data_IF_558401345004
#
_entry.id   IF_558401345004
#
_cell.length_a   1.000
_cell.length_b   1.000
_cell.length_c   1.000
_cell.angle_alpha   90.00
_cell.angle_beta   90.00
_cell.angle_gamma   90.00
#
_symmetry.space_group_name_H-M   'P 1'
#
loop_
_entity.id
_entity.type
_entity.pdbx_description
1 polymer ?
2 non-polymer ?
3 water ?
#
# COMPACT_ATOMS: atom_id res chain seq x y z
N UNK A 9 -5.41 -21.70 -22.65
CA UNK A 9 -4.37 -22.61 -22.19
C UNK A 9 -4.30 -22.65 -20.67
N UNK A 10 -5.01 -23.60 -20.07
CA UNK A 10 -5.02 -23.74 -18.61
C UNK A 10 -4.50 -25.10 -18.18
N UNK A 11 -3.59 -25.11 -17.19
CA UNK A 11 -3.07 -26.34 -16.60
C UNK A 11 -4.20 -27.22 -16.08
N UNK A 12 -4.05 -28.54 -16.19
CA UNK A 12 -5.09 -29.47 -15.79
C UNK A 12 -5.37 -29.40 -14.29
N UNK A 13 -4.32 -29.28 -13.49
CA UNK A 13 -4.45 -29.22 -12.04
C UNK A 13 -5.32 -28.04 -11.60
N UNK A 14 -5.23 -26.94 -12.35
CA UNK A 14 -5.93 -25.72 -12.00
C UNK A 14 -7.44 -25.82 -12.27
N UNK A 15 -7.78 -25.98 -13.54
CA UNK A 15 -9.19 -26.02 -13.95
C UNK A 15 -9.97 -27.11 -13.24
N UNK A 16 -9.26 -27.97 -12.51
CA UNK A 16 -9.91 -29.05 -11.78
C UNK A 16 -10.65 -28.52 -10.56
N UNK A 17 -10.07 -27.53 -9.89
CA UNK A 17 -10.61 -27.05 -8.63
C UNK A 17 -11.29 -25.68 -8.74
N UNK A 18 -11.13 -25.02 -9.88
CA UNK A 18 -11.70 -23.69 -10.06
C UNK A 18 -12.14 -23.41 -11.50
N UNK A 19 -12.89 -22.33 -11.67
CA UNK A 19 -13.35 -21.90 -12.99
C UNK A 19 -12.76 -20.54 -13.35
N UNK A 20 -11.53 -20.54 -13.83
CA UNK A 20 -10.86 -19.31 -14.24
C UNK A 20 -11.62 -18.61 -15.35
N UNK A 21 -11.82 -17.31 -15.22
CA UNK A 21 -12.63 -16.56 -16.18
C UNK A 21 -12.01 -15.22 -16.59
N UNK A 22 -12.71 -14.13 -16.27
CA UNK A 22 -12.37 -12.80 -16.77
C UNK A 22 -11.02 -12.28 -16.30
N UNK A 23 -10.83 -10.97 -16.45
CA UNK A 23 -9.61 -10.30 -16.04
C UNK A 23 -9.94 -9.12 -15.13
N UNK A 24 -9.14 -8.95 -14.09
CA UNK A 24 -9.35 -7.86 -13.13
C UNK A 24 -8.16 -6.89 -13.12
N UNK A 30 1.42 -7.27 -12.32
CA UNK A 30 0.64 -7.68 -13.47
C UNK A 30 -0.84 -7.69 -13.19
N UNK A 31 -1.63 -8.12 -14.16
CA UNK A 31 -3.08 -8.19 -14.02
C UNK A 31 -3.55 -9.56 -13.51
N UNK A 32 -4.60 -9.55 -12.70
CA UNK A 32 -5.11 -10.75 -12.05
C UNK A 32 -6.47 -11.16 -12.60
N UNK A 33 -6.76 -12.46 -12.59
CA UNK A 33 -8.00 -12.98 -13.16
C UNK A 33 -8.98 -13.49 -12.11
N UNK A 34 -10.26 -13.53 -12.47
CA UNK A 34 -11.33 -13.98 -11.57
C UNK A 34 -11.71 -15.44 -11.82
N UNK A 35 -12.06 -16.15 -10.75
CA UNK A 35 -12.47 -17.54 -10.85
C UNK A 35 -13.46 -17.93 -9.76
N UNK A 36 -14.25 -18.97 -10.02
CA UNK A 36 -15.25 -19.44 -9.05
C UNK A 36 -14.83 -20.76 -8.40
N UNK A 37 -14.92 -20.81 -7.07
CA UNK A 37 -14.61 -22.01 -6.32
C UNK A 37 -15.53 -23.15 -6.76
N UNK A 38 -14.97 -24.15 -7.40
CA UNK A 38 -15.74 -25.22 -8.03
C UNK A 38 -16.41 -26.14 -7.01
N UNK A 39 -16.44 -25.74 -5.75
CA UNK A 39 -17.04 -26.55 -4.70
C UNK A 39 -18.08 -25.77 -3.91
N UNK A 40 -17.92 -24.44 -3.87
CA UNK A 40 -18.78 -23.59 -3.05
C UNK A 40 -19.56 -22.58 -3.86
N UNK A 41 -19.18 -22.40 -5.12
CA UNK A 41 -19.80 -21.43 -6.01
C UNK A 41 -19.52 -20.00 -5.54
N UNK A 42 -18.59 -19.86 -4.61
CA UNK A 42 -18.15 -18.56 -4.13
C UNK A 42 -17.03 -18.05 -5.02
N UNK A 43 -16.99 -16.75 -5.25
CA UNK A 43 -15.99 -16.16 -6.15
C UNK A 43 -14.69 -15.80 -5.43
N UNK A 44 -13.58 -15.87 -6.16
CA UNK A 44 -12.28 -15.47 -5.65
C UNK A 44 -11.37 -14.99 -6.78
N UNK A 45 -10.31 -14.27 -6.43
CA UNK A 45 -9.36 -13.78 -7.44
C UNK A 45 -8.03 -14.51 -7.35
N UNK A 46 -7.48 -14.85 -8.51
CA UNK A 46 -6.21 -15.59 -8.57
C UNK A 46 -5.13 -14.78 -9.28
N UNK A 47 -4.00 -14.61 -8.60
CA UNK A 47 -2.89 -13.81 -9.13
C UNK A 47 -2.23 -14.47 -10.34
N UNK A 48 -1.88 -13.63 -11.33
CA UNK A 48 -1.17 -14.09 -12.51
C UNK A 48 -0.08 -13.10 -12.90
N UNK A 67 13.05 -14.01 -8.34
CA UNK A 67 12.33 -13.00 -7.58
C UNK A 67 10.82 -13.14 -7.68
N UNK A 68 10.38 -14.26 -8.26
CA UNK A 68 8.96 -14.55 -8.40
C UNK A 68 8.47 -15.37 -7.23
N UNK A 69 9.41 -16.10 -6.61
CA UNK A 69 9.11 -16.87 -5.42
C UNK A 69 8.91 -15.96 -4.22
N UNK A 70 9.58 -14.80 -4.26
CA UNK A 70 9.53 -13.85 -3.16
C UNK A 70 8.10 -13.53 -2.76
N UNK A 71 7.32 -13.03 -3.71
CA UNK A 71 5.94 -12.64 -3.43
C UNK A 71 5.15 -13.81 -2.85
N UNK A 72 5.30 -14.98 -3.46
CA UNK A 72 4.64 -16.18 -3.00
C UNK A 72 5.04 -16.49 -1.55
N UNK A 73 6.34 -16.38 -1.29
CA UNK A 73 6.88 -16.66 0.04
C UNK A 73 6.40 -15.63 1.05
N UNK A 74 6.26 -14.38 0.62
CA UNK A 74 5.82 -13.31 1.50
C UNK A 74 4.31 -13.32 1.68
N UNK A 75 3.57 -13.41 0.57
CA UNK A 75 2.12 -13.45 0.63
C UNK A 75 1.67 -14.60 1.52
N UNK A 76 2.54 -15.58 1.71
CA UNK A 76 2.28 -16.71 2.59
C UNK A 76 2.49 -16.32 4.04
N UNK A 77 3.43 -15.41 4.26
CA UNK A 77 3.73 -14.91 5.60
C UNK A 77 2.72 -13.84 6.01
N UNK A 78 2.07 -13.23 5.02
CA UNK A 78 1.08 -12.19 5.25
C UNK A 78 -0.12 -12.73 6.03
N UNK A 79 -0.35 -12.18 7.21
CA UNK A 79 -1.50 -12.58 8.03
C UNK A 79 -2.08 -11.41 8.80
N UNK A 80 -2.67 -10.47 8.08
CA UNK A 80 -3.24 -9.27 8.67
C UNK A 80 -4.50 -8.84 7.92
N UNK A 81 -5.49 -8.31 8.65
CA UNK A 81 -6.77 -7.87 8.07
C UNK A 81 -6.58 -6.97 6.84
N UNK A 82 -5.84 -5.89 7.00
CA UNK A 82 -5.64 -4.93 5.92
C UNK A 82 -4.60 -5.39 4.90
N UNK A 83 -4.46 -6.71 4.75
CA UNK A 83 -3.51 -7.27 3.80
C UNK A 83 -4.09 -8.51 3.11
N UNK A 84 -3.89 -8.60 1.81
CA UNK A 84 -4.36 -9.74 1.03
C UNK A 84 -3.97 -11.05 1.73
N UNK A 85 -4.93 -11.96 1.84
CA UNK A 85 -4.68 -13.26 2.46
C UNK A 85 -4.83 -14.36 1.42
N UNK A 86 -3.84 -15.25 1.37
CA UNK A 86 -3.85 -16.34 0.39
C UNK A 86 -4.70 -17.51 0.86
N UNK A 87 -5.43 -18.12 -0.07
CA UNK A 87 -6.27 -19.26 0.24
C UNK A 87 -5.62 -20.57 -0.19
N UNK A 88 -4.88 -20.51 -1.29
CA UNK A 88 -4.17 -21.67 -1.81
C UNK A 88 -3.17 -21.26 -2.90
N UNK A 89 -2.21 -22.13 -3.18
CA UNK A 89 -1.17 -21.82 -4.15
C UNK A 89 -0.92 -22.95 -5.14
N UNK A 90 -0.58 -22.58 -6.38
CA UNK A 90 -0.27 -23.54 -7.42
C UNK A 90 0.71 -22.95 -8.42
N UNK A 91 1.81 -23.64 -8.65
CA UNK A 91 2.88 -23.12 -9.49
C UNK A 91 2.95 -23.77 -10.87
N UNK A 92 4.16 -23.85 -11.42
CA UNK A 92 4.39 -24.43 -12.73
C UNK A 92 3.68 -23.65 -13.82
N UNK A 93 3.99 -23.97 -15.08
CA UNK A 93 3.39 -23.29 -16.22
C UNK A 93 3.50 -21.79 -16.00
N UNK A 94 2.36 -21.17 -15.66
CA UNK A 94 2.36 -19.79 -15.19
C UNK A 94 1.89 -19.75 -13.74
N UNK A 95 2.09 -18.60 -13.11
CA UNK A 95 1.96 -18.50 -11.65
C UNK A 95 0.56 -18.10 -11.19
N UNK A 96 -0.02 -18.93 -10.32
CA UNK A 96 -1.38 -18.73 -9.86
C UNK A 96 -1.48 -18.71 -8.34
N UNK A 97 -1.89 -17.57 -7.79
CA UNK A 97 -2.10 -17.43 -6.35
C UNK A 97 -3.52 -16.94 -6.08
N UNK A 98 -4.37 -17.83 -5.57
CA UNK A 98 -5.76 -17.48 -5.32
C UNK A 98 -5.99 -16.93 -3.91
N UNK A 99 -6.57 -15.74 -3.84
CA UNK A 99 -6.85 -15.10 -2.56
C UNK A 99 -8.32 -14.71 -2.46
N UNK A 100 -8.84 -14.65 -1.24
CA UNK A 100 -10.21 -14.19 -1.02
C UNK A 100 -10.44 -12.87 -1.72
N UNK A 101 -11.40 -12.84 -2.63
CA UNK A 101 -11.60 -11.69 -3.52
C UNK A 101 -12.10 -10.44 -2.81
N UNK A 102 -11.54 -9.29 -3.21
CA UNK A 102 -12.03 -7.99 -2.76
C UNK A 102 -12.99 -7.42 -3.79
N UNK A 103 -14.23 -7.22 -3.39
CA UNK A 103 -15.25 -6.70 -4.29
C UNK A 103 -15.02 -5.22 -4.61
N UNK A 104 -14.59 -4.47 -3.60
CA UNK A 104 -14.40 -3.04 -3.73
C UNK A 104 -13.55 -2.61 -4.92
N UNK A 105 -12.64 -3.47 -5.34
CA UNK A 105 -11.76 -3.18 -6.45
C UNK A 105 -10.57 -2.32 -6.02
N UNK A 106 -10.07 -1.52 -6.95
CA UNK A 106 -8.92 -0.67 -6.68
C UNK A 106 -9.33 0.64 -6.02
N UNK A 107 -8.56 1.09 -5.04
CA UNK A 107 -8.75 2.41 -4.46
C UNK A 107 -8.60 3.44 -5.57
N UNK A 108 -7.72 3.14 -6.51
CA UNK A 108 -7.51 3.98 -7.69
C UNK A 108 -8.84 4.36 -8.31
N UNK A 109 -9.55 3.36 -8.84
CA UNK A 109 -10.84 3.57 -9.49
C UNK A 109 -11.70 4.63 -8.78
N UNK A 110 -11.69 4.59 -7.45
CA UNK A 110 -12.56 5.45 -6.67
C UNK A 110 -12.09 6.91 -6.60
N UNK A 111 -10.83 7.14 -6.96
CA UNK A 111 -10.27 8.49 -6.84
C UNK A 111 -9.51 8.95 -8.08
N UNK A 112 -9.99 8.58 -9.25
CA UNK A 112 -9.41 9.06 -10.50
C UNK A 112 -10.34 10.10 -11.11
N UNK A 113 -9.94 10.68 -12.24
CA UNK A 113 -10.69 11.77 -12.84
C UNK A 113 -10.80 12.91 -11.85
N UNK A 114 -9.83 12.99 -10.95
CA UNK A 114 -9.83 14.02 -9.92
C UNK A 114 -11.18 14.11 -9.20
N UNK A 115 -11.64 12.97 -8.69
CA UNK A 115 -12.94 12.89 -8.04
C UNK A 115 -12.85 13.13 -6.54
N UNK A 116 -11.62 13.14 -6.01
CA UNK A 116 -11.39 13.36 -4.58
C UNK A 116 -12.17 12.37 -3.72
N UNK A 117 -12.11 12.56 -2.40
CA UNK A 117 -12.85 11.73 -1.47
C UNK A 117 -13.09 12.49 -0.17
N UNK A 118 -14.14 12.12 0.55
CA UNK A 118 -14.49 12.78 1.81
C UNK A 118 -13.41 12.54 2.88
N UNK A 119 -13.27 13.50 3.77
CA UNK A 119 -12.30 13.40 4.86
C UNK A 119 -12.44 12.07 5.60
N UNK A 120 -13.67 11.74 5.96
CA UNK A 120 -13.95 10.49 6.68
C UNK A 120 -13.45 9.29 5.87
N UNK A 121 -13.81 9.24 4.59
CA UNK A 121 -13.34 8.20 3.70
C UNK A 121 -11.83 8.07 3.81
N UNK A 122 -11.13 9.18 3.62
CA UNK A 122 -9.67 9.20 3.71
C UNK A 122 -9.18 8.70 5.04
N UNK A 123 -9.52 9.42 6.10
CA UNK A 123 -9.11 9.06 7.45
C UNK A 123 -9.28 7.56 7.70
N UNK A 124 -10.48 7.05 7.46
CA UNK A 124 -10.76 5.63 7.62
C UNK A 124 -9.85 4.80 6.71
N UNK A 125 -9.93 5.06 5.41
CA UNK A 125 -9.08 4.38 4.43
C UNK A 125 -7.62 4.41 4.86
N UNK A 126 -7.01 5.58 4.73
CA UNK A 126 -5.60 5.78 5.05
C UNK A 126 -5.22 5.17 6.39
N UNK A 127 -6.08 5.35 7.39
CA UNK A 127 -5.84 4.77 8.71
C UNK A 127 -5.45 3.31 8.59
N UNK A 128 -6.25 2.55 7.84
CA UNK A 128 -6.02 1.14 7.66
C UNK A 128 -4.72 0.89 6.91
N UNK A 129 -4.46 1.69 5.89
CA UNK A 129 -3.19 1.62 5.17
C UNK A 129 -2.05 1.71 6.17
N UNK A 130 -2.14 2.70 7.05
CA UNK A 130 -1.12 2.92 8.08
C UNK A 130 -0.92 1.67 8.93
N UNK A 131 -2.00 0.95 9.19
CA UNK A 131 -1.91 -0.28 9.98
C UNK A 131 -1.13 -1.36 9.23
N UNK A 132 -1.46 -1.56 7.96
CA UNK A 132 -0.77 -2.54 7.14
C UNK A 132 0.70 -2.19 6.98
N UNK A 133 0.98 -1.01 6.46
CA UNK A 133 2.35 -0.56 6.25
C UNK A 133 3.15 -0.72 7.54
N UNK A 134 2.51 -0.47 8.68
CA UNK A 134 3.16 -0.62 9.97
C UNK A 134 3.46 -2.09 10.25
N UNK A 135 2.42 -2.92 10.14
CA UNK A 135 2.57 -4.36 10.36
C UNK A 135 3.65 -4.98 9.47
N UNK A 136 3.80 -4.44 8.27
CA UNK A 136 4.84 -4.89 7.36
C UNK A 136 6.23 -4.56 7.89
N UNK A 137 6.44 -3.28 8.18
CA UNK A 137 7.72 -2.82 8.70
C UNK A 137 8.07 -3.51 10.00
N UNK A 138 7.06 -3.73 10.84
CA UNK A 138 7.25 -4.45 12.10
C UNK A 138 7.83 -5.83 11.83
N UNK A 139 7.45 -6.42 10.70
CA UNK A 139 7.97 -7.71 10.30
C UNK A 139 9.15 -7.56 9.35
N UNK A 140 9.84 -6.43 9.44
CA UNK A 140 10.97 -6.14 8.59
C UNK A 140 10.65 -6.30 7.11
N UNK A 141 9.42 -5.94 6.75
CA UNK A 141 8.96 -6.06 5.37
C UNK A 141 8.71 -4.70 4.74
N UNK A 142 9.16 -4.53 3.51
CA UNK A 142 8.94 -3.30 2.76
C UNK A 142 8.09 -3.58 1.53
N UNK A 143 7.03 -2.81 1.33
CA UNK A 143 6.18 -2.98 0.16
C UNK A 143 6.86 -2.42 -1.08
N UNK A 144 7.39 -1.22 -0.96
CA UNK A 144 8.19 -0.61 -2.02
C UNK A 144 7.39 -0.26 -3.28
N UNK A 145 6.08 -0.49 -3.25
CA UNK A 145 5.23 -0.13 -4.38
C UNK A 145 3.79 0.16 -3.95
N UNK A 146 3.64 1.12 -3.03
CA UNK A 146 2.34 1.49 -2.50
C UNK A 146 1.66 2.57 -3.34
N UNK A 147 0.58 2.20 -4.02
CA UNK A 147 -0.23 3.15 -4.78
C UNK A 147 -1.70 2.74 -4.75
N UNK A 148 -2.62 3.71 -4.95
CA UNK A 148 -4.05 3.47 -4.88
C UNK A 148 -4.49 2.19 -5.56
N UNK A 149 -3.89 1.87 -6.70
CA UNK A 149 -4.17 0.62 -7.40
C UNK A 149 -4.00 -0.55 -6.44
N UNK A 150 -2.82 -0.66 -5.85
CA UNK A 150 -2.50 -1.75 -4.94
C UNK A 150 -3.24 -1.68 -3.60
N UNK A 151 -4.14 -0.72 -3.47
CA UNK A 151 -4.98 -0.63 -2.29
C UNK A 151 -6.40 -1.06 -2.63
N UNK A 152 -6.73 -2.31 -2.30
CA UNK A 152 -8.05 -2.87 -2.63
C UNK A 152 -9.07 -2.58 -1.54
N UNK A 153 -10.35 -2.61 -1.90
CA UNK A 153 -11.41 -2.33 -0.94
C UNK A 153 -12.32 -3.55 -0.75
N UNK A 154 -13.09 -3.52 0.33
CA UNK A 154 -13.97 -4.64 0.66
C UNK A 154 -15.21 -4.68 -0.22
N UNK A 155 -16.10 -3.72 -0.02
CA UNK A 155 -17.32 -3.63 -0.82
C UNK A 155 -17.46 -2.28 -1.50
N UNK A 156 -18.28 -2.23 -2.55
CA UNK A 156 -18.48 -1.01 -3.33
C UNK A 156 -18.77 0.24 -2.50
N UNK A 157 -19.43 0.07 -1.36
CA UNK A 157 -19.80 1.18 -0.51
C UNK A 157 -18.61 2.11 -0.24
N UNK A 158 -18.90 3.37 0.06
CA UNK A 158 -17.86 4.36 0.32
C UNK A 158 -17.20 4.11 1.68
N UNK A 159 -17.79 3.21 2.45
CA UNK A 159 -17.24 2.83 3.74
C UNK A 159 -16.96 1.34 3.77
N UNK A 160 -15.70 0.97 3.97
CA UNK A 160 -15.29 -0.42 3.97
C UNK A 160 -13.85 -0.58 4.43
N UNK A 161 -13.40 -1.83 4.51
CA UNK A 161 -12.03 -2.13 4.86
C UNK A 161 -11.16 -2.16 3.61
N UNK A 162 -9.88 -1.90 3.77
CA UNK A 162 -8.97 -1.91 2.63
C UNK A 162 -7.69 -2.69 2.90
N UNK A 163 -7.32 -3.55 1.95
CA UNK A 163 -6.09 -4.32 2.05
C UNK A 163 -5.16 -3.89 0.92
N UNK A 164 -3.91 -4.38 0.96
CA UNK A 164 -2.95 -4.07 -0.10
C UNK A 164 -2.36 -5.34 -0.70
N UNK A 165 -2.14 -5.32 -2.01
CA UNK A 165 -1.62 -6.50 -2.71
C UNK A 165 -0.36 -6.19 -3.50
N UNK A 166 -0.06 -7.03 -4.47
CA UNK A 166 1.11 -6.87 -5.33
C UNK A 166 2.39 -6.72 -4.51
N UNK A 167 2.83 -7.82 -3.89
CA UNK A 167 4.06 -7.84 -3.13
C UNK A 167 5.24 -8.29 -3.99
N UNK A 168 5.12 -8.08 -5.30
CA UNK A 168 6.15 -8.50 -6.23
C UNK A 168 7.42 -7.70 -6.13
N UNK A 169 7.33 -6.50 -5.57
CA UNK A 169 8.48 -5.61 -5.44
C UNK A 169 9.03 -5.57 -4.02
N UNK A 170 8.30 -6.16 -3.08
CA UNK A 170 8.68 -6.13 -1.67
C UNK A 170 10.10 -6.64 -1.41
N UNK A 171 10.53 -6.52 -0.16
CA UNK A 171 11.86 -6.98 0.24
C UNK A 171 11.89 -7.30 1.73
N UNK A 172 12.70 -8.28 2.10
CA UNK A 172 12.81 -8.71 3.49
C UNK A 172 14.12 -8.20 4.12
N UNK A 173 13.99 -7.30 5.08
CA UNK A 173 15.16 -6.74 5.76
C UNK A 173 15.16 -7.08 7.25
N UNK A 176 20.95 -6.52 8.79
CA UNK A 176 21.09 -7.87 8.28
C UNK A 176 22.10 -7.93 7.14
N UNK A 177 23.13 -7.09 7.23
CA UNK A 177 24.18 -7.03 6.22
C UNK A 177 25.32 -6.14 6.69
N UNK A 178 24.98 -5.07 7.38
CA UNK A 178 25.98 -4.16 7.93
C UNK A 178 26.68 -4.81 9.12
N UNK A 179 26.06 -5.87 9.65
CA UNK A 179 26.69 -6.65 10.71
C UNK A 179 27.94 -7.32 10.17
N UNK A 180 27.91 -7.69 8.89
CA UNK A 180 29.05 -8.28 8.23
C UNK A 180 30.15 -7.24 8.06
N UNK A 181 29.75 -6.01 7.73
CA UNK A 181 30.69 -4.92 7.59
C UNK A 181 31.37 -4.61 8.92
N UNK A 182 30.55 -4.51 9.97
CA UNK A 182 31.06 -4.24 11.31
C UNK A 182 31.91 -5.41 11.80
N UNK A 183 32.38 -5.34 13.03
CA UNK A 183 33.27 -6.34 13.59
C UNK A 183 34.28 -6.85 12.55
N UNK A 184 35.09 -5.92 12.06
CA UNK A 184 36.09 -6.24 11.05
C UNK A 184 36.98 -5.06 10.73
N UNK A 188 39.32 -2.75 8.05
CA UNK A 188 39.29 -2.90 6.60
C UNK A 188 38.12 -2.11 5.99
N UNK A 189 37.54 -2.64 4.92
CA UNK A 189 36.35 -2.07 4.30
C UNK A 189 36.61 -0.81 3.48
N UNK A 190 35.67 -0.51 2.57
CA UNK A 190 35.76 0.69 1.75
C UNK A 190 34.94 1.82 2.36
N UNK A 191 35.35 3.07 2.10
CA UNK A 191 34.72 4.25 2.72
C UNK A 191 33.22 4.31 2.51
N UNK A 192 32.77 4.28 1.25
CA UNK A 192 31.35 4.41 0.95
C UNK A 192 30.49 3.48 1.79
N UNK A 193 31.01 2.30 2.09
CA UNK A 193 30.28 1.32 2.88
C UNK A 193 30.17 1.79 4.32
N UNK A 194 31.29 2.23 4.88
CA UNK A 194 31.32 2.72 6.25
C UNK A 194 30.30 3.83 6.47
N UNK A 195 30.31 4.81 5.59
CA UNK A 195 29.36 5.91 5.64
C UNK A 195 27.93 5.37 5.51
N UNK A 196 27.78 4.30 4.72
CA UNK A 196 26.48 3.69 4.51
C UNK A 196 25.85 3.28 5.83
N UNK A 197 26.69 3.09 6.85
CA UNK A 197 26.23 2.68 8.17
C UNK A 197 25.31 3.72 8.78
N UNK A 198 25.47 4.97 8.37
CA UNK A 198 24.67 6.06 8.89
C UNK A 198 23.31 6.19 8.22
N UNK A 199 23.02 5.28 7.29
CA UNK A 199 21.75 5.33 6.58
C UNK A 199 20.96 4.04 6.77
N UNK A 200 21.66 2.91 6.81
CA UNK A 200 21.03 1.61 6.96
C UNK A 200 19.90 1.64 7.99
N UNK A 201 18.83 0.90 7.71
CA UNK A 201 17.69 0.85 8.61
C UNK A 201 16.50 1.62 8.07
N UNK A 202 16.75 2.82 7.55
CA UNK A 202 15.68 3.67 7.04
C UNK A 202 15.34 3.37 5.59
N UNK A 203 15.48 2.09 5.20
CA UNK A 203 15.10 1.67 3.86
C UNK A 203 13.60 1.48 3.74
N UNK A 204 12.91 1.61 4.87
CA UNK A 204 11.47 1.41 4.91
C UNK A 204 10.72 2.72 4.72
N UNK A 205 11.39 3.83 4.99
CA UNK A 205 10.77 5.14 4.93
C UNK A 205 10.08 5.38 3.59
N UNK A 206 10.60 4.77 2.55
CA UNK A 206 10.03 4.91 1.21
C UNK A 206 8.52 4.61 1.18
N UNK A 207 8.10 3.65 1.99
CA UNK A 207 6.68 3.31 2.07
C UNK A 207 5.88 4.43 2.70
N UNK A 208 6.46 5.06 3.71
CA UNK A 208 5.83 6.22 4.35
C UNK A 208 5.68 7.32 3.30
N UNK A 209 6.75 7.56 2.55
CA UNK A 209 6.72 8.55 1.49
C UNK A 209 5.55 8.32 0.55
N UNK A 210 5.49 7.13 -0.03
CA UNK A 210 4.43 6.78 -0.97
C UNK A 210 3.06 6.86 -0.30
N UNK A 211 2.99 6.47 0.97
CA UNK A 211 1.74 6.59 1.72
C UNK A 211 1.32 8.04 1.79
N UNK A 212 2.29 8.93 2.01
CA UNK A 212 2.02 10.35 2.03
C UNK A 212 1.41 10.81 0.72
N UNK A 213 2.00 10.37 -0.38
CA UNK A 213 1.47 10.66 -1.71
C UNK A 213 0.05 10.11 -1.83
N UNK A 214 -0.10 8.81 -1.62
CA UNK A 214 -1.41 8.17 -1.68
C UNK A 214 -2.44 8.97 -0.88
N UNK A 215 -2.03 9.44 0.30
CA UNK A 215 -2.91 10.26 1.14
C UNK A 215 -3.19 11.59 0.45
N UNK A 216 -2.14 12.33 0.19
CA UNK A 216 -2.23 13.60 -0.53
C UNK A 216 -3.27 13.47 -1.64
N UNK A 217 -3.05 12.50 -2.53
CA UNK A 217 -4.00 12.22 -3.61
C UNK A 217 -5.45 12.19 -3.12
N UNK A 218 -5.77 11.19 -2.31
CA UNK A 218 -7.13 11.02 -1.80
C UNK A 218 -7.73 12.31 -1.27
N UNK A 219 -6.96 13.00 -0.42
CA UNK A 219 -7.42 14.25 0.18
C UNK A 219 -7.63 15.35 -0.84
N UNK A 220 -6.65 15.54 -1.73
CA UNK A 220 -6.72 16.62 -2.71
C UNK A 220 -7.44 16.20 -3.98
N UNK A 221 -6.90 15.21 -4.66
CA UNK A 221 -7.45 14.74 -5.92
C UNK A 221 -6.43 14.88 -7.04
N UNK A 222 -5.32 15.56 -6.74
CA UNK A 222 -4.27 15.79 -7.72
C UNK A 222 -2.90 15.34 -7.21
N UNK A 223 -2.04 14.89 -8.13
CA UNK A 223 -0.68 14.43 -7.81
C UNK A 223 0.17 15.52 -7.15
N UNK A 224 0.85 15.18 -6.05
CA UNK A 224 1.76 16.13 -5.39
C UNK A 224 2.90 16.50 -6.33
N UNK A 225 3.47 15.50 -6.98
CA UNK A 225 4.58 15.70 -7.90
C UNK A 225 4.19 15.31 -9.32
N UNK A 226 3.57 16.25 -10.03
CA UNK A 226 3.08 16.00 -11.37
C UNK A 226 3.92 16.73 -12.41
N UNK A 227 4.25 16.03 -13.50
CA UNK A 227 4.97 16.63 -14.62
C UNK A 227 4.02 17.48 -15.46
N UNK A 228 2.83 17.73 -14.92
CA UNK A 228 1.79 18.48 -15.61
C UNK A 228 2.04 19.98 -15.54
N UNK A 229 2.10 20.61 -16.71
CA UNK A 229 2.38 22.04 -16.83
C UNK A 229 3.74 22.39 -16.22
N UNK A 230 3.71 22.98 -15.03
CA UNK A 230 4.92 23.32 -14.28
C UNK A 230 6.17 23.35 -15.15
N UNK A 231 7.03 22.35 -14.94
CA UNK A 231 8.31 22.21 -15.63
C UNK A 231 9.32 21.61 -14.65
N UNK A 232 10.60 21.71 -14.99
CA UNK A 232 11.66 21.20 -14.13
C UNK A 232 11.58 19.68 -13.96
N UNK A 233 12.72 19.01 -14.14
CA UNK A 233 12.80 17.56 -14.04
C UNK A 233 12.03 17.03 -12.85
N UNK A 234 11.43 15.84 -13.01
CA UNK A 234 10.70 15.20 -11.93
C UNK A 234 11.65 14.85 -10.79
N UNK A 235 12.86 14.41 -11.15
CA UNK A 235 13.88 14.11 -10.16
C UNK A 235 14.21 15.36 -9.36
N UNK A 236 14.36 16.48 -10.05
CA UNK A 236 14.64 17.75 -9.39
C UNK A 236 13.41 18.25 -8.64
N UNK A 237 12.24 17.76 -9.05
CA UNK A 237 10.97 18.17 -8.46
C UNK A 237 10.67 17.36 -7.21
N UNK A 238 10.81 16.05 -7.31
CA UNK A 238 10.53 15.15 -6.20
C UNK A 238 11.64 15.17 -5.15
N UNK A 239 12.88 15.31 -5.60
CA UNK A 239 14.02 15.34 -4.70
C UNK A 239 14.02 16.60 -3.86
N UNK A 240 13.46 17.68 -4.39
CA UNK A 240 13.40 18.95 -3.68
C UNK A 240 12.27 18.94 -2.64
N UNK A 241 11.22 18.18 -2.92
CA UNK A 241 10.10 18.08 -2.00
C UNK A 241 9.09 19.20 -2.17
N UNK A 242 9.38 20.11 -3.10
CA UNK A 242 8.50 21.23 -3.38
C UNK A 242 7.27 20.78 -4.18
N UNK A 243 6.36 20.08 -3.51
CA UNK A 243 5.16 19.58 -4.15
C UNK A 243 4.27 20.69 -4.68
N UNK A 244 3.66 20.45 -5.84
CA UNK A 244 2.74 21.39 -6.44
C UNK A 244 1.52 21.59 -5.54
N UNK A 245 1.32 22.81 -5.07
CA UNK A 245 0.22 23.10 -4.16
C UNK A 245 -0.81 24.05 -4.77
N UNK A 246 -2.08 23.73 -4.55
CA UNK A 246 -3.18 24.52 -5.08
C UNK A 246 -4.25 24.68 -4.01
N UNK A 247 -4.28 25.85 -3.35
CA UNK A 247 -5.18 26.15 -2.24
C UNK A 247 -6.64 26.14 -2.67
N UNK A 248 -6.89 26.40 -3.95
CA UNK A 248 -8.25 26.48 -4.48
C UNK A 248 -9.03 25.21 -4.19
N UNK A 249 -8.33 24.18 -3.74
CA UNK A 249 -8.97 22.92 -3.36
C UNK A 249 -8.56 22.50 -1.95
N UNK A 250 -7.30 22.78 -1.60
CA UNK A 250 -6.77 22.40 -0.29
C UNK A 250 -7.39 23.22 0.84
N UNK A 251 -8.41 24.01 0.52
CA UNK A 251 -9.07 24.85 1.50
C UNK A 251 -10.23 24.11 2.19
N UNK A 252 -10.56 22.94 1.65
CA UNK A 252 -11.68 22.16 2.17
C UNK A 252 -11.22 21.07 3.14
N UNK A 253 -9.93 20.73 3.08
CA UNK A 253 -9.40 19.68 3.93
C UNK A 253 -9.32 20.15 5.38
N UNK A 254 -9.07 19.21 6.28
CA UNK A 254 -8.96 19.51 7.70
C UNK A 254 -7.72 20.34 8.01
N UNK A 255 -7.68 20.92 9.20
CA UNK A 255 -6.54 21.72 9.62
C UNK A 255 -5.40 20.83 10.09
N UNK A 256 -5.70 19.56 10.36
CA UNK A 256 -4.71 18.61 10.83
C UNK A 256 -4.30 17.65 9.71
N UNK A 257 -5.20 17.42 8.78
CA UNK A 257 -4.96 16.49 7.68
C UNK A 257 -3.77 16.95 6.82
N UNK A 258 -3.82 18.18 6.34
CA UNK A 258 -2.75 18.71 5.50
C UNK A 258 -1.42 18.68 6.23
N UNK A 259 -1.42 19.16 7.47
CA UNK A 259 -0.22 19.19 8.30
C UNK A 259 0.42 17.80 8.38
N UNK A 260 -0.41 16.76 8.35
CA UNK A 260 0.08 15.39 8.34
C UNK A 260 0.79 15.09 7.04
N UNK A 261 0.06 15.21 5.93
CA UNK A 261 0.63 14.98 4.61
C UNK A 261 1.95 15.72 4.46
N UNK A 262 1.94 16.99 4.85
CA UNK A 262 3.14 17.82 4.78
C UNK A 262 4.30 17.17 5.51
N UNK A 263 4.05 16.73 6.73
CA UNK A 263 5.10 16.11 7.55
C UNK A 263 5.40 14.70 7.09
N UNK A 264 4.67 14.25 6.06
CA UNK A 264 4.86 12.90 5.55
C UNK A 264 5.74 12.90 4.29
N UNK A 265 5.73 14.00 3.57
CA UNK A 265 6.55 14.15 2.37
C UNK A 265 7.82 14.93 2.68
N UNK A 266 8.71 14.32 3.45
CA UNK A 266 9.97 14.96 3.80
C UNK A 266 11.12 14.35 3.00
N UNK A 267 11.95 15.21 2.42
CA UNK A 267 13.06 14.75 1.58
C UNK A 267 14.09 13.96 2.39
N UNK A 268 14.04 14.10 3.71
CA UNK A 268 14.97 13.40 4.59
C UNK A 268 14.29 12.19 5.23
N UNK A 269 14.70 10.97 4.86
CA UNK A 269 14.13 9.73 5.39
C UNK A 269 14.27 9.64 6.90
N UNK A 270 15.27 10.32 7.44
CA UNK A 270 15.54 10.30 8.88
C UNK A 270 14.50 11.11 9.65
N UNK A 271 13.98 12.15 9.03
CA UNK A 271 12.98 13.01 9.67
C UNK A 271 11.58 12.75 9.14
N UNK A 272 11.44 11.72 8.30
CA UNK A 272 10.14 11.38 7.74
C UNK A 272 9.33 10.55 8.73
N UNK A 273 8.08 10.95 8.94
CA UNK A 273 7.19 10.29 9.89
C UNK A 273 7.21 8.77 9.74
N UNK A 274 7.50 8.08 10.83
CA UNK A 274 7.45 6.62 10.86
C UNK A 274 6.01 6.15 10.80
N UNK A 275 5.78 4.98 10.22
CA UNK A 275 4.43 4.42 10.14
C UNK A 275 3.79 4.40 11.51
N UNK A 276 4.60 4.14 12.53
CA UNK A 276 4.13 4.16 13.91
C UNK A 276 3.76 5.58 14.33
N UNK A 277 4.69 6.51 14.10
CA UNK A 277 4.49 7.90 14.48
C UNK A 277 3.23 8.49 13.87
N UNK A 278 2.97 8.13 12.61
CA UNK A 278 1.82 8.66 11.89
C UNK A 278 0.50 8.34 12.63
N UNK A 279 0.35 7.10 13.06
CA UNK A 279 -0.87 6.68 13.74
C UNK A 279 -1.16 7.54 14.97
N UNK A 280 -0.11 8.08 15.58
CA UNK A 280 -0.26 8.91 16.77
C UNK A 280 -0.63 10.35 16.42
N UNK A 281 -0.39 10.73 15.16
CA UNK A 281 -0.72 12.06 14.68
C UNK A 281 -2.18 12.40 14.98
N UNK A 282 -2.45 13.68 15.29
CA UNK A 282 -3.78 14.18 15.65
C UNK A 282 -4.89 13.75 14.70
N UNK A 283 -4.69 13.92 13.39
CA UNK A 283 -5.73 13.64 12.41
C UNK A 283 -6.15 12.18 12.40
N UNK A 284 -5.39 11.34 13.07
CA UNK A 284 -5.70 9.92 13.15
C UNK A 284 -6.24 9.54 14.53
N UNK A 285 -6.46 10.55 15.36
CA UNK A 285 -7.10 10.36 16.66
C UNK A 285 -8.59 10.64 16.52
N UNK A 286 -9.31 9.68 15.94
CA UNK A 286 -10.72 9.87 15.63
C UNK A 286 -11.53 8.64 16.03
N UNK A 287 -12.29 8.77 17.12
CA UNK A 287 -13.12 7.67 17.61
C UNK A 287 -14.03 7.14 16.52
N UNK A 288 -14.46 8.02 15.63
CA UNK A 288 -15.30 7.63 14.50
C UNK A 288 -14.57 6.66 13.58
N UNK A 289 -13.34 7.00 13.23
CA UNK A 289 -12.50 6.16 12.38
C UNK A 289 -12.31 4.78 13.00
N UNK A 290 -12.23 4.75 14.32
CA UNK A 290 -12.00 3.50 15.06
C UNK A 290 -13.30 2.88 15.54
N UNK A 291 -14.42 3.45 15.11
CA UNK A 291 -15.74 2.93 15.48
C UNK A 291 -16.45 2.39 14.25
N UNK A 292 -16.22 3.04 13.11
CA UNK A 292 -16.74 2.57 11.84
C UNK A 292 -15.81 1.50 11.29
N UNK A 293 -14.73 1.24 12.02
CA UNK A 293 -13.72 0.28 11.58
C UNK A 293 -13.66 -0.94 12.50
N UNK A 294 -13.53 -0.70 13.80
CA UNK A 294 -13.43 -1.77 14.77
C UNK A 294 -14.64 -2.70 14.70
N UNK A 295 -15.70 -2.23 14.05
CA UNK A 295 -16.92 -3.02 13.89
C UNK A 295 -16.98 -3.68 12.51
N UNK A 296 -16.45 -2.98 11.51
CA UNK A 296 -16.41 -3.50 10.15
C UNK A 296 -15.59 -4.78 10.05
N UNK A 297 -14.86 -5.10 11.12
CA UNK A 297 -14.14 -6.35 11.20
C UNK A 297 -15.10 -7.49 11.50
N UNK A 298 -16.01 -7.25 12.44
CA UNK A 298 -17.02 -8.23 12.80
C UNK A 298 -18.01 -8.42 11.64
N UNK A 299 -17.99 -7.48 10.70
CA UNK A 299 -18.82 -7.56 9.51
C UNK A 299 -18.22 -8.56 8.52
N UNK A 300 -17.13 -9.19 8.92
CA UNK A 300 -16.48 -10.21 8.11
C UNK A 300 -16.87 -11.59 8.61
N UNK A 301 -17.01 -11.71 9.92
CA UNK A 301 -17.40 -12.99 10.54
C UNK A 301 -18.85 -13.37 10.22
X LIG B 1 -8.28 -5.09 -10.02
X LIG B 1 -9.52 -4.66 -10.40
X LIG B 1 -10.66 -5.12 -9.73
X LIG B 1 -10.52 -6.07 -8.64
X LIG B 1 -9.26 -6.52 -8.24
X LIG B 1 -8.13 -6.07 -8.88
X LIG B 1 -6.83 -6.53 -8.48
X LIG B 1 -7.81 -7.88 -6.79
X LIG B 1 -7.64 -8.86 -5.66
X LIG B 1 -8.81 -9.51 -5.01
X LIG B 1 -8.62 -10.41 -3.97
X LIG B 1 -7.33 -10.71 -3.54
X LIG B 1 -6.21 -10.09 -4.16
X LIG B 1 -6.40 -9.16 -5.23
X LIG B 1 -4.31 -5.43 -9.17
X LIG B 1 -3.99 -4.17 -8.35
X LIG B 1 -2.28 -4.50 -10.01
X LIG B 1 -3.57 -5.18 -10.48
X LIG B 1 -9.14 -7.40 -7.20
X LIG B 1 -6.72 -7.44 -7.42
X LIG B 1 -5.61 -6.08 -9.09
X LIG B 1 -2.58 -3.86 -8.69
X LIG B 1 -10.10 -9.22 -5.43
#
# INVERSE_FOLDING_TARGET
GPLGSHMSVYPKALRDEYIMSKTLGSGACGEVKLAFERKTCKKVAIKIISKRKFAIGSAREADPALNVETEIEILKKLNHPCIIKIKNFFDAEDYYIVLELMEGGELFDKVVGNKRLKEATCKLYFYQMLLAVQYLHENGIIHRDLKPENVLLSSQEEDCLIKITDFGHSKILGETSLMRTLCGTPTYLAPEVLVSVGTAGYNRAVDCWSLGVILFICLSGYPPFSEHRTQVSLKDQITSGKYNFIPEVWAEVSEKALDLVKKLLVVDPKARFTTEEALRHPWLQDEDMKRKFQDLLSEENESTALPQVLAQPSTSRKRPREGEAEGAE
B4W C01 C02 C03 C04 C05 C06 C07 C08 C09 C10 C11 C12 C13 C14 C15 C16 C17 C18 N19 N20 N21 N22 O23
#
